data_IF_266653968322
#
_entry.id   IF_266653968322
#
_cell.length_a   1.000
_cell.length_b   1.000
_cell.length_c   1.000
_cell.angle_alpha   90.00
_cell.angle_beta   90.00
_cell.angle_gamma   90.00
#
_symmetry.space_group_name_H-M   'P 1'
#
loop_
_entity.id
_entity.type
_entity.pdbx_description
1 polymer ?
#
# COMPACT_ATOMS: atom_id res chain seq x y z
N UNK A 1 -24.04 37.78 -67.16
CA UNK A 1 -24.98 37.20 -66.64
C UNK A 1 -24.38 36.19 -65.92
N UNK A 2 -24.05 35.74 -64.67
CA UNK A 2 -24.07 34.71 -63.81
C UNK A 2 -23.29 33.28 -64.36
N UNK A 3 -22.18 32.77 -63.70
CA UNK A 3 -21.80 32.34 -62.53
C UNK A 3 -21.59 30.80 -62.83
N UNK A 4 -20.34 30.12 -62.36
CA UNK A 4 -19.63 29.32 -62.18
C UNK A 4 -20.27 28.36 -61.70
N UNK A 5 -19.90 27.23 -61.39
CA UNK A 5 -20.11 25.77 -60.71
C UNK A 5 -19.12 24.75 -61.27
N UNK A 6 -18.20 24.28 -61.17
CA UNK A 6 -17.25 23.18 -61.24
C UNK A 6 -17.64 22.23 -60.00
N UNK A 7 -18.37 21.15 -60.28
CA UNK A 7 -18.38 19.91 -59.62
C UNK A 7 -17.40 19.04 -59.66
N UNK A 8 -16.45 18.72 -57.91
CA UNK A 8 -15.67 17.84 -57.67
C UNK A 8 -16.30 16.72 -57.38
N UNK A 9 -16.39 15.45 -57.62
CA UNK A 9 -16.45 14.23 -57.12
C UNK A 9 -15.82 13.41 -56.00
N UNK A 10 -16.14 14.13 -54.93
CA UNK A 10 -15.09 13.30 -53.63
C UNK A 10 -15.36 11.52 -53.60
N UNK A 11 -14.77 10.78 -53.89
CA UNK A 11 -14.79 9.29 -53.02
C UNK A 11 -14.77 9.31 -51.74
N UNK A 12 -15.66 8.32 -51.03
CA UNK A 12 -15.64 7.68 -49.83
C UNK A 12 -14.52 6.95 -49.59
N UNK A 13 -14.29 7.04 -48.35
CA UNK A 13 -12.82 6.52 -47.74
C UNK A 13 -13.53 5.46 -46.26
N UNK A 14 -13.60 4.56 -46.35
CA UNK A 14 -13.76 3.07 -45.19
C UNK A 14 -13.72 3.50 -44.16
N UNK A 15 -14.18 2.95 -42.89
CA UNK A 15 -13.88 2.94 -41.39
C UNK A 15 -12.22 2.68 -41.26
N UNK A 16 -11.68 3.80 -40.99
CA UNK A 16 -10.79 3.87 -39.55
C UNK A 16 -10.88 3.00 -38.05
N UNK A 17 -11.09 2.22 -38.26
CA UNK A 17 -10.43 1.50 -36.55
C UNK A 17 -9.96 2.06 -35.86
N UNK A 18 -10.28 2.52 -34.48
CA UNK A 18 -9.22 2.88 -33.58
C UNK A 18 -7.96 1.87 -33.38
N UNK A 19 -7.21 2.23 -32.58
CA UNK A 19 -6.38 1.34 -32.07
C UNK A 19 -6.11 1.53 -31.00
N UNK A 20 -6.63 0.37 -30.40
CA UNK A 20 -6.65 -0.15 -28.41
C UNK A 20 -5.40 -0.46 -28.32
N UNK A 21 -4.54 0.62 -27.62
CA UNK A 21 -3.14 0.22 -26.90
C UNK A 21 -3.39 -0.97 -26.02
N UNK A 22 -3.23 -2.18 -26.61
CA UNK A 22 -2.81 -3.56 -25.88
C UNK A 22 -1.17 -3.51 -26.29
N UNK A 23 -0.47 -2.69 -25.65
CA UNK A 23 0.89 -3.50 -25.73
C UNK A 23 1.24 -4.35 -24.38
N UNK A 24 1.26 -5.55 -24.98
CA UNK A 24 1.42 -7.09 -24.21
C UNK A 24 2.54 -7.61 -25.06
N UNK A 25 3.79 -7.25 -25.17
CA UNK A 25 4.92 -7.94 -25.69
C UNK A 25 6.00 -6.77 -25.08
N UNK A 26 7.05 -7.34 -24.12
CA UNK A 26 8.28 -6.76 -23.40
C UNK A 26 8.52 -8.06 -22.65
N UNK A 27 8.16 -9.12 -22.43
CA UNK A 27 9.41 -10.15 -21.85
C UNK A 27 9.73 -11.32 -22.83
N UNK A 28 10.91 -11.03 -22.91
CA UNK A 28 11.53 -12.07 -23.53
C UNK A 28 13.10 -11.66 -23.61
N UNK A 29 14.15 -11.32 -22.73
CA UNK A 29 15.37 -11.18 -23.04
C UNK A 29 15.88 -10.51 -21.67
N UNK A 30 16.21 -11.59 -20.50
CA UNK A 30 17.25 -11.49 -19.37
C UNK A 30 17.26 -12.53 -18.68
N UNK A 31 17.26 -13.42 -18.97
CA UNK A 31 17.18 -15.16 -18.45
C UNK A 31 19.13 -15.49 -18.58
N UNK A 32 19.88 -15.08 -17.87
CA UNK A 32 21.14 -14.90 -17.80
C UNK A 32 21.83 -14.46 -16.84
N UNK A 33 22.60 -15.06 -15.84
CA UNK A 33 23.98 -14.58 -15.17
C UNK A 33 22.77 -14.53 -13.39
N UNK A 34 23.15 -15.26 -12.62
CA UNK A 34 23.97 -15.39 -11.51
C UNK A 34 23.87 -16.45 -10.94
N UNK A 35 25.10 -18.07 -10.70
CA UNK A 35 25.12 -19.28 -10.75
C UNK A 35 26.37 -19.64 -9.77
N UNK A 36 26.48 -18.64 -8.96
CA UNK A 36 27.57 -19.06 -8.24
C UNK A 36 27.16 -18.63 -6.35
N UNK A 37 27.20 -19.70 -5.45
CA UNK A 37 27.55 -19.34 -4.71
C UNK A 37 27.06 -20.77 -3.91
N UNK A 38 29.01 -21.71 -3.11
CA UNK A 38 28.88 -22.89 -2.40
C UNK A 38 28.22 -22.66 -0.76
N UNK A 39 27.72 -23.56 -0.07
CA UNK A 39 27.29 -22.98 1.30
C UNK A 39 28.35 -23.00 2.52
N UNK A 40 28.47 -22.28 3.30
CA UNK A 40 29.58 -22.00 4.55
C UNK A 40 28.45 -22.98 5.73
N UNK A 41 29.64 -23.75 6.14
CA UNK A 41 28.41 -24.50 7.26
C UNK A 41 29.04 -23.43 8.35
N UNK A 42 28.01 -22.61 9.32
CA UNK A 42 28.02 -22.60 10.95
C UNK A 42 28.12 -23.91 11.64
N UNK A 43 28.63 -24.32 12.75
CA UNK A 43 28.01 -25.00 13.79
C UNK A 43 27.91 -24.34 15.11
N UNK A 44 26.50 -24.88 15.19
CA UNK A 44 26.37 -24.44 16.59
C UNK A 44 27.07 -25.34 17.36
N UNK A 45 27.16 -24.45 18.89
CA UNK A 45 27.64 -24.43 20.27
C UNK A 45 27.00 -24.21 21.23
N UNK A 46 25.96 -24.74 21.89
CA UNK A 46 25.55 -24.68 22.80
C UNK A 46 26.77 -24.76 24.27
N UNK A 47 26.08 -23.64 24.97
CA UNK A 47 26.29 -23.75 26.18
C UNK A 47 26.10 -22.12 27.38
N UNK A 48 25.38 -23.23 28.01
CA UNK A 48 24.84 -22.45 29.71
C UNK A 48 24.70 -23.42 30.57
N UNK A 49 24.56 -23.41 31.91
CA UNK A 49 24.71 -22.21 32.81
C UNK A 49 25.61 -22.27 33.83
N UNK A 50 25.26 -21.02 34.44
CA UNK A 50 26.07 -20.95 35.68
C UNK A 50 25.13 -19.78 36.73
N UNK A 51 24.28 -20.22 37.63
CA UNK A 51 23.72 -19.43 38.51
C UNK A 51 24.31 -18.43 39.49
N UNK A 52 23.77 -17.38 40.46
CA UNK A 52 24.40 -16.78 41.40
C UNK A 52 23.04 -15.73 41.48
N UNK A 53 21.95 -16.33 42.25
CA UNK A 53 21.85 -16.11 43.63
C UNK A 53 21.73 -14.62 44.44
N UNK A 54 20.59 -14.14 44.52
CA UNK A 54 20.38 -13.10 45.68
C UNK A 54 20.81 -11.78 45.84
N UNK A 55 20.33 -10.89 45.98
CA UNK A 55 19.31 -10.63 47.36
C UNK A 55 18.12 -9.13 47.16
N UNK A 56 17.09 -9.31 48.22
CA UNK A 56 16.26 -9.13 48.52
C UNK A 56 16.07 -8.03 49.29
N UNK A 57 15.31 -7.12 48.93
CA UNK A 57 14.94 -6.01 49.54
C UNK A 57 13.40 -5.69 49.53
N UNK A 58 12.89 -6.05 50.82
CA UNK A 58 11.54 -6.23 51.50
C UNK A 58 11.30 -4.70 52.07
N UNK A 59 10.45 -3.71 52.09
CA UNK A 59 10.30 -2.77 52.25
C UNK A 59 8.62 -2.99 52.63
N UNK A 60 8.87 -2.87 54.25
CA UNK A 60 7.61 -3.37 54.74
C UNK A 60 7.11 -1.85 54.86
N UNK A 61 5.40 -2.31 54.86
CA UNK A 61 4.32 -0.89 54.90
C UNK A 61 3.95 -1.00 56.15
N UNK A 62 3.65 0.03 57.01
CA UNK A 62 2.78 -0.03 57.93
C UNK A 62 1.14 0.00 57.92
N UNK A 63 0.26 -0.93 58.63
CA UNK A 63 -1.14 -0.48 57.98
C UNK A 63 -1.85 0.46 59.39
N UNK A 64 -2.55 1.04 58.20
CA UNK A 64 -4.15 1.65 59.20
C UNK A 64 -3.97 3.56 59.77
N UNK A 65 -4.84 4.27 59.34
CA UNK A 65 -5.99 5.08 59.30
C UNK A 65 -6.38 5.47 58.49
N UNK A 66 -7.77 5.72 59.16
CA UNK A 66 -8.86 6.10 58.29
C UNK A 66 -8.93 7.50 58.03
N UNK A 67 -9.33 8.35 56.49
CA UNK A 67 -9.16 9.92 56.32
C UNK A 67 -10.04 9.73 54.92
N UNK A 68 -10.95 10.66 54.80
CA UNK A 68 -11.51 10.57 53.25
C UNK A 68 -10.53 11.57 52.77
N UNK A 69 -10.13 10.92 51.49
CA UNK A 69 -9.18 11.18 50.41
C UNK A 69 -10.39 11.57 49.18
N UNK A 70 -10.52 13.00 48.64
CA UNK A 70 -11.32 12.96 47.60
C UNK A 70 -9.97 12.35 46.73
N UNK A 71 -10.62 11.19 45.77
CA UNK A 71 -9.34 11.18 44.82
C UNK A 71 -10.01 12.10 43.39
N UNK A 72 -8.81 13.00 43.73
CA UNK A 72 -8.71 14.02 42.35
C UNK A 72 -8.02 13.84 41.14
N UNK A 73 -9.13 12.95 40.12
CA UNK A 73 -8.49 12.22 38.96
C UNK A 73 -7.56 12.94 38.28
N UNK A 74 -6.01 13.29 38.70
CA UNK A 74 -4.97 13.78 37.78
C UNK A 74 -5.08 13.45 36.71
N UNK A 75 -5.50 14.26 35.49
CA UNK A 75 -5.71 13.79 33.97
C UNK A 75 -3.82 13.13 33.56
N UNK A 76 -3.95 11.89 33.39
CA UNK A 76 -2.75 10.96 32.94
C UNK A 76 -2.00 12.16 31.96
N UNK A 77 -1.11 12.89 31.90
CA UNK A 77 -0.27 13.24 31.35
C UNK A 77 -0.27 12.95 29.81
N UNK A 78 -0.88 13.55 28.97
CA UNK A 78 -1.24 13.02 27.22
C UNK A 78 0.34 13.11 27.26
N UNK A 79 1.33 12.49 27.01
CA UNK A 79 2.46 12.21 26.62
C UNK A 79 2.23 13.24 24.76
N UNK A 80 3.30 13.70 25.02
CA UNK A 80 3.26 14.89 23.56
C UNK A 80 2.78 13.90 22.30
N UNK A 81 1.98 14.03 21.58
CA UNK A 81 1.22 13.58 20.41
C UNK A 81 3.26 13.85 20.10
N UNK A 82 3.43 12.25 19.01
CA UNK A 82 4.71 12.93 18.60
C UNK A 82 4.44 13.24 17.10
N UNK A 83 5.47 14.61 17.11
CA UNK A 83 4.93 15.66 15.97
C UNK A 83 5.66 14.58 14.58
N UNK A 84 5.95 13.87 14.77
CA UNK A 84 7.13 13.31 13.39
C UNK A 84 6.12 12.29 12.92
N UNK A 85 6.25 13.47 11.42
CA UNK A 85 5.59 12.62 10.24
C UNK A 85 5.77 10.95 10.28
N UNK A 86 4.64 10.04 10.42
CA UNK A 86 4.62 8.97 10.09
C UNK A 86 4.88 8.51 8.32
N UNK A 87 5.76 7.32 8.01
CA UNK A 87 6.16 7.12 6.60
C UNK A 87 5.73 5.58 6.67
N UNK A 88 5.26 5.10 5.36
CA UNK A 88 4.80 3.74 5.45
C UNK A 88 5.50 3.13 4.33
N UNK A 89 6.36 1.98 4.68
CA UNK A 89 6.94 0.99 3.97
C UNK A 89 6.03 0.45 3.27
N UNK A 90 5.57 0.05 1.91
CA UNK A 90 4.47 -1.18 2.01
C UNK A 90 5.29 -1.59 0.44
N UNK A 91 5.16 -2.86 0.87
CA UNK A 91 6.03 -4.00 0.26
C UNK A 91 4.63 -4.40 -0.79
N UNK A 92 5.33 -4.54 -2.01
CA UNK A 92 4.73 -4.59 -3.39
C UNK A 92 4.25 -6.13 -3.83
N UNK A 93 3.07 -6.09 -4.62
CA UNK A 93 2.56 -6.90 -5.31
C UNK A 93 2.90 -8.71 -4.27
N UNK A 94 2.21 -8.17 -3.55
CA UNK A 94 2.64 -9.34 -1.85
C UNK A 94 1.43 -10.44 -2.14
N UNK A 95 1.08 -11.61 -2.58
CA UNK A 95 0.34 -12.51 -3.57
C UNK A 95 0.49 -13.64 -2.62
N UNK A 96 1.05 -14.23 -1.76
CA UNK A 96 1.39 -15.65 -0.61
C UNK A 96 1.35 -15.32 0.66
N UNK A 97 0.52 -15.93 1.73
CA UNK A 97 0.74 -15.91 2.75
C UNK A 97 2.35 -15.64 3.33
N UNK A 98 3.27 -16.69 2.71
CA UNK A 98 4.50 -16.81 2.90
C UNK A 98 5.03 -14.72 2.72
N UNK A 99 4.79 -14.54 1.12
CA UNK A 99 4.95 -13.15 1.22
C UNK A 99 4.68 -12.52 2.31
N UNK A 100 3.83 -12.52 2.95
CA UNK A 100 3.18 -11.29 3.89
C UNK A 100 3.96 -11.93 5.16
N UNK A 101 4.64 -12.87 5.80
CA UNK A 101 5.62 -12.60 6.49
C UNK A 101 6.80 -12.52 5.92
N UNK A 102 7.15 -12.64 5.09
CA UNK A 102 8.96 -12.14 4.50
C UNK A 102 8.64 -10.57 4.59
N UNK A 103 7.49 -9.92 4.10
CA UNK A 103 7.58 -8.42 3.96
C UNK A 103 7.50 -7.94 5.34
N UNK A 104 6.79 -8.36 6.25
CA UNK A 104 6.56 -7.80 7.67
C UNK A 104 8.07 -7.92 8.14
N UNK A 105 8.60 -9.15 8.02
CA UNK A 105 10.40 -9.36 8.86
C UNK A 105 10.93 -8.47 8.18
N UNK A 106 11.16 -8.20 7.09
CA UNK A 106 11.96 -6.90 6.18
C UNK A 106 11.53 -5.56 6.30
N UNK A 107 10.63 -5.33 7.56
CA UNK A 107 10.28 -4.11 8.04
C UNK A 107 8.86 -3.20 7.16
N UNK A 108 8.38 -3.94 6.47
CA UNK A 108 6.88 -3.21 6.04
C UNK A 108 6.08 -3.26 6.98
N UNK A 109 5.55 -2.17 7.07
CA UNK A 109 4.62 -1.69 8.27
C UNK A 109 3.23 -1.54 7.57
N UNK A 110 3.20 -1.91 6.09
CA UNK A 110 2.04 -2.01 4.91
C UNK A 110 2.00 -2.65 3.89
N UNK A 111 1.21 -3.32 3.37
CA UNK A 111 1.41 -3.94 2.62
C UNK A 111 0.52 -3.73 1.08
N UNK A 112 1.11 -4.01 -0.33
CA UNK A 112 -0.45 -4.17 -1.57
C UNK A 112 -0.40 -5.16 -1.83
N UNK A 113 -1.97 -5.50 -2.37
CA UNK A 113 -2.03 -6.56 -2.43
C UNK A 113 -3.30 -6.65 -3.83
N UNK A 114 -2.57 -7.17 -5.00
CA UNK A 114 -3.38 -7.34 -6.78
C UNK A 114 -4.52 -8.39 -5.63
N UNK A 115 -5.81 -7.98 -6.23
CA UNK A 115 -7.56 -8.57 -5.42
C UNK A 115 -7.60 -9.11 -7.24
N UNK A 116 -8.03 -9.77 -7.58
CA UNK A 116 -8.77 -10.40 -8.56
C UNK A 116 -10.01 -11.20 -7.77
N UNK A 117 -11.31 -10.66 -8.43
CA UNK A 117 -12.38 -11.70 -8.29
C UNK A 117 -12.49 -13.06 -9.56
N UNK A 118 -12.54 -14.09 -8.78
CA UNK A 118 -13.02 -15.44 -9.73
C UNK A 118 -14.36 -15.86 -9.32
N UNK A 119 -14.58 -16.56 -10.37
CA UNK A 119 -15.89 -17.52 -9.68
C UNK A 119 -16.15 -18.40 -8.61
N UNK A 120 -14.41 -18.18 -7.67
CA UNK A 120 -14.55 -19.15 -6.40
C UNK A 120 -14.19 -18.19 -5.20
N UNK A 121 -14.11 -17.03 -5.81
CA UNK A 121 -14.05 -15.97 -4.58
C UNK A 121 -12.31 -14.91 -5.19
N UNK A 122 -12.34 -14.35 -4.02
CA UNK A 122 -11.22 -13.00 -4.22
C UNK A 122 -9.96 -14.37 -4.34
N UNK A 123 -8.93 -13.92 -5.00
CA UNK A 123 -7.59 -14.13 -4.87
C UNK A 123 -6.49 -13.01 -5.23
N UNK A 124 -5.27 -13.66 -4.49
CA UNK A 124 -4.28 -12.59 -4.53
C UNK A 124 -3.82 -12.48 -6.13
N UNK A 125 -4.33 -11.66 -6.99
CA UNK A 125 -3.59 -11.85 -8.47
C UNK A 125 -3.62 -10.89 -9.49
N UNK A 126 -2.46 -10.25 -9.64
CA UNK A 126 -1.73 -9.51 -10.17
C UNK A 126 -2.68 -9.43 -11.87
N UNK A 127 -2.06 -10.64 -12.69
CA UNK A 127 -2.65 -10.71 -14.28
C UNK A 127 -4.02 -11.00 -14.07
N UNK A 128 -4.56 -11.91 -13.27
CA UNK A 128 -6.15 -12.09 -13.54
C UNK A 128 -6.15 -13.40 -14.36
N UNK A 129 -5.06 -14.57 -14.60
CA UNK A 129 -4.71 -15.63 -15.38
C UNK A 129 -4.88 -16.79 -14.88
N UNK A 130 -5.04 -17.77 -15.14
CA UNK A 130 -5.28 -19.32 -14.47
C UNK A 130 -3.72 -19.73 -13.67
N UNK A 131 -2.55 -18.93 -14.38
CA UNK A 131 -0.93 -19.28 -13.70
C UNK A 131 -0.36 -18.03 -12.93
N UNK A 132 -1.08 -16.87 -12.85
CA UNK A 132 -0.56 -15.56 -12.00
C UNK A 132 -1.30 -15.60 -10.22
N UNK A 133 -2.47 -16.48 -9.91
CA UNK A 133 -3.17 -16.18 -8.57
C UNK A 133 -2.03 -16.85 -7.48
N UNK A 134 -1.94 -16.34 -6.33
CA UNK A 134 -1.06 -16.71 -5.22
C UNK A 134 -2.78 -17.07 -4.18
N UNK A 135 -2.34 -16.76 -3.14
CA UNK A 135 -3.00 -17.14 -1.97
C UNK A 135 -4.10 -17.06 -2.10
N UNK A 136 -5.60 -17.41 -1.51
CA UNK A 136 -7.14 -16.54 -1.64
C UNK A 136 -6.80 -15.18 -0.79
N UNK A 137 -7.78 -14.37 -0.91
CA UNK A 137 -7.86 -13.22 -0.21
C UNK A 137 -7.94 -13.30 1.38
N UNK A 138 -8.96 -14.47 1.82
CA UNK A 138 -9.07 -14.98 3.29
C UNK A 138 -7.67 -15.82 4.02
N UNK A 139 -6.94 -16.65 3.06
CA UNK A 139 -6.07 -17.03 3.50
C UNK A 139 -4.96 -15.61 4.10
N UNK A 140 -4.42 -14.59 2.97
CA UNK A 140 -3.63 -13.22 3.12
C UNK A 140 -4.12 -12.93 4.33
N UNK A 141 -5.55 -12.52 4.70
CA UNK A 141 -6.05 -11.49 5.43
C UNK A 141 -5.93 -12.47 7.39
N UNK A 142 -6.31 -13.80 6.97
CA UNK A 142 -5.95 -14.43 8.42
C UNK A 142 -4.50 -14.69 8.67
N UNK A 143 -3.47 -14.57 7.37
CA UNK A 143 -2.00 -14.67 8.00
C UNK A 143 -1.58 -12.60 8.59
N UNK A 144 -2.19 -12.45 7.98
CA UNK A 144 -2.25 -10.55 8.49
C UNK A 144 -2.81 -10.36 9.69
N UNK A 145 -3.79 -11.32 9.95
CA UNK A 145 -4.47 -11.23 11.55
C UNK A 145 -3.27 -12.35 12.38
N UNK A 146 -2.92 -12.65 11.92
CA UNK A 146 -1.69 -13.74 13.03
C UNK A 146 -0.64 -13.12 12.61
N UNK A 147 -0.12 -12.31 11.96
CA UNK A 147 0.85 -11.54 12.70
C UNK A 147 0.66 -9.96 13.29
N UNK A 148 -0.67 -9.45 13.31
CA UNK A 148 -1.10 -8.77 14.64
C UNK A 148 -1.25 -9.16 15.72
N UNK A 149 -1.96 -10.45 15.71
CA UNK A 149 -1.95 -11.42 17.19
C UNK A 149 -0.44 -11.37 17.68
N UNK A 150 0.61 -11.49 16.73
CA UNK A 150 2.42 -11.89 17.28
C UNK A 150 2.60 -10.69 17.80
N UNK A 151 1.66 -9.42 17.34
CA UNK A 151 1.88 -7.82 17.76
C UNK A 151 3.35 -7.24 16.72
N UNK A 152 3.32 -7.54 15.60
CA UNK A 152 3.72 -7.34 14.65
C UNK A 152 3.14 -5.98 13.75
N UNK A 153 4.04 -5.27 13.66
CA UNK A 153 3.54 -3.97 12.71
C UNK A 153 2.63 -4.22 11.68
N UNK A 154 1.15 -4.00 11.38
CA UNK A 154 0.90 -3.87 9.68
C UNK A 154 0.03 -2.81 9.66
N UNK A 155 0.08 -1.72 9.52
CA UNK A 155 -0.75 -0.75 9.90
C UNK A 155 -2.11 -0.71 9.05
N UNK A 156 -1.33 -1.25 7.75
CA UNK A 156 -2.80 -1.12 6.66
C UNK A 156 -2.60 -2.28 5.39
N UNK A 157 -3.38 -2.49 4.86
CA UNK A 157 -3.13 -3.31 3.73
C UNK A 157 -4.28 -2.63 2.86
N UNK A 158 -3.28 -2.32 1.52
CA UNK A 158 -4.07 -1.73 0.18
C UNK A 158 -3.84 -2.86 -0.91
N UNK A 159 -5.54 -2.60 -0.61
CA UNK A 159 -5.60 -4.53 -1.89
C UNK A 159 -6.55 -3.30 -3.32
N UNK A 160 -5.03 -3.68 -4.24
CA UNK A 160 -5.61 -3.17 -5.54
C UNK A 160 -6.58 -3.72 -6.59
N UNK A 161 -7.93 -3.26 -6.85
CA UNK A 161 -8.82 -4.40 -7.50
C UNK A 161 -8.99 -4.08 -8.71
N UNK A 162 -8.86 -5.62 -9.53
CA UNK A 162 -8.07 -5.16 -10.92
C UNK A 162 -9.63 -5.55 -11.60
N UNK A 163 -10.67 -5.94 -11.09
CA UNK A 163 -11.68 -6.53 -11.56
C UNK A 163 -12.70 -6.04 -10.55
N UNK A 164 -13.54 -4.99 -10.65
CA UNK A 164 -14.27 -4.71 -9.35
C UNK A 164 -15.63 -5.14 -9.32
N UNK A 165 -16.61 -5.39 -10.68
CA UNK A 165 -17.83 -5.53 -10.67
C UNK A 165 -17.10 -7.49 -11.20
N UNK A 166 -16.67 -8.01 -11.33
CA UNK A 166 -16.72 -9.14 -12.15
C UNK A 166 -18.19 -10.21 -11.71
N UNK A 167 -18.59 -10.28 -10.48
CA UNK A 167 -19.41 -10.84 -9.98
C UNK A 167 -20.65 -10.13 -9.03
N UNK A 168 -21.67 -9.97 -9.46
CA UNK A 168 -22.94 -9.43 -9.35
C UNK A 168 -23.24 -9.85 -8.13
N UNK A 169 -24.05 -9.14 -7.02
CA UNK A 169 -23.87 -9.18 -5.55
C UNK A 169 -25.16 -10.41 -5.35
N UNK A 170 -26.05 -10.39 -6.13
CA UNK A 170 -27.60 -10.97 -6.24
C UNK A 170 -27.55 -12.44 -7.09
N UNK A 171 -26.68 -13.00 -6.89
CA UNK A 171 -26.30 -14.10 -8.11
C UNK A 171 -25.70 -15.01 -7.16
N UNK A 172 -25.83 -16.33 -8.01
CA UNK A 172 -24.92 -17.67 -6.67
C UNK A 172 -23.14 -17.42 -6.94
N UNK A 173 -22.86 -16.36 -7.66
CA UNK A 173 -21.81 -16.05 -7.57
C UNK A 173 -21.23 -15.09 -6.33
N UNK A 174 -22.20 -14.43 -5.55
CA UNK A 174 -21.80 -13.17 -4.77
C UNK A 174 -20.63 -13.39 -3.61
N UNK A 175 -20.14 -14.43 -3.30
CA UNK A 175 -18.76 -14.83 -2.87
C UNK A 175 -17.75 -13.94 -3.30
N UNK A 176 -17.72 -13.79 -5.25
CA UNK A 176 -16.62 -12.66 -5.22
C UNK A 176 -16.73 -11.49 -5.86
N UNK A 177 -18.18 -10.96 -4.88
CA UNK A 177 -18.64 -9.57 -5.30
C UNK A 177 -17.52 -8.76 -4.37
N UNK A 178 -17.64 -7.30 -4.58
CA UNK A 178 -16.85 -6.59 -3.91
C UNK A 178 -17.62 -6.61 -1.99
N UNK A 179 -19.07 -6.53 -1.76
CA UNK A 179 -19.27 -6.70 -0.98
C UNK A 179 -18.62 -7.52 -0.02
N UNK A 180 -18.51 -8.96 -0.83
CA UNK A 180 -18.14 -9.99 0.11
C UNK A 180 -16.29 -9.96 0.29
N UNK A 181 -15.87 -9.22 -0.28
CA UNK A 181 -14.39 -8.52 -0.12
C UNK A 181 -14.45 -7.84 1.25
N UNK A 182 -15.69 -6.58 0.83
CA UNK A 182 -15.30 -5.82 2.15
C UNK A 182 -15.86 -6.40 3.27
N UNK A 183 -16.64 -7.61 3.56
CA UNK A 183 -17.08 -8.23 4.88
C UNK A 183 -15.98 -9.12 5.26
N UNK A 184 -15.23 -9.52 3.93
CA UNK A 184 -13.99 -10.73 4.82
C UNK A 184 -12.92 -9.97 5.41
N UNK A 185 -12.57 -8.58 4.88
CA UNK A 185 -12.11 -7.44 5.80
C UNK A 185 -12.73 -7.06 6.71
N UNK A 186 -13.85 -6.56 7.21
CA UNK A 186 -14.32 -6.53 8.01
C UNK A 186 -14.56 -7.07 9.03
N UNK A 187 -14.33 -8.76 8.76
CA UNK A 187 -14.26 -9.79 9.61
C UNK A 187 -13.28 -10.21 10.41
N UNK A 188 -12.10 -10.01 9.16
CA UNK A 188 -11.12 -10.72 9.49
C UNK A 188 -9.98 -9.71 9.78
N UNK A 189 -9.99 -8.46 9.56
CA UNK A 189 -8.34 -7.39 9.31
C UNK A 189 -9.26 -6.43 10.78
N UNK A 190 -10.05 -6.34 10.30
CA UNK A 190 -10.63 -4.58 11.50
C UNK A 190 -10.31 -5.22 13.43
N UNK A 191 -11.26 -6.38 13.61
CA UNK A 191 -10.77 -6.58 14.60
C UNK A 191 -9.73 -6.75 15.25
N UNK A 192 -8.30 -7.17 14.41
CA UNK A 192 -7.34 -7.11 14.22
C UNK A 192 -6.71 -5.48 14.54
N UNK A 193 -7.20 -4.55 14.24
CA UNK A 193 -6.91 -3.15 14.08
C UNK A 193 -6.11 -2.44 12.70
N UNK A 194 -6.25 -3.77 11.83
CA UNK A 194 -5.51 -3.58 9.96
C UNK A 194 -6.44 -2.71 9.46
N UNK A 195 -5.85 -1.34 9.09
CA UNK A 195 -6.83 -0.83 8.44
C UNK A 195 -7.05 -1.35 7.03
N UNK A 196 -7.68 -0.79 5.96
CA UNK A 196 -7.88 -1.10 4.23
C UNK A 196 -7.55 0.50 3.80
N UNK A 197 -6.76 0.12 2.75
CA UNK A 197 -7.17 0.87 1.58
C UNK A 197 -7.52 0.04 0.45
N UNK A 198 -8.76 0.89 -0.05
CA UNK A 198 -9.02 0.30 -1.53
C UNK A 198 -8.97 0.96 -2.91
N UNK A 199 -7.77 0.11 -3.35
CA UNK A 199 -7.78 0.58 -4.69
C UNK A 199 -8.39 0.33 -5.85
N UNK A 200 -8.47 1.80 -6.35
CA UNK A 200 -9.27 1.19 -7.97
C UNK A 200 -8.40 2.07 -9.32
N UNK A 201 -8.45 1.86 -10.20
CA UNK A 201 -8.00 2.18 -11.66
C UNK A 201 -9.03 3.42 -11.82
N UNK A 202 -10.25 3.79 -11.37
CA UNK A 202 -11.29 4.62 -12.34
C UNK A 202 -12.18 4.45 -10.78
N UNK A 203 -12.47 5.91 -11.15
CA UNK A 203 -14.43 6.14 -10.16
C UNK A 203 -15.54 5.64 -10.72
N UNK A 204 -15.24 5.20 -11.99
CA UNK A 204 -16.46 4.72 -12.82
C UNK A 204 -16.57 3.15 -12.66
N UNK A 205 -16.98 2.78 -11.67
CA UNK A 205 -17.90 1.34 -11.06
C UNK A 205 -18.49 1.60 -10.58
N UNK A 206 -19.52 0.36 -10.37
CA UNK A 206 -20.77 0.15 -9.09
C UNK A 206 -19.72 -0.20 -7.79
N UNK A 207 -19.06 -1.23 -8.24
CA UNK A 207 -18.51 -1.19 -6.84
C UNK A 207 -17.38 -0.29 -5.93
N UNK A 208 -16.61 0.73 -7.27
CA UNK A 208 -16.16 2.12 -6.36
C UNK A 208 -17.18 2.65 -5.83
N UNK A 209 -18.45 3.01 -6.02
CA UNK A 209 -19.58 3.88 -5.61
C UNK A 209 -20.30 3.24 -4.33
N UNK A 210 -20.54 1.66 -4.13
CA UNK A 210 -20.24 1.03 -3.28
C UNK A 210 -19.88 1.24 -2.21
N UNK A 211 -18.54 0.94 -2.42
CA UNK A 211 -17.26 1.48 -1.43
C UNK A 211 -17.22 2.65 -0.93
N UNK A 212 -17.17 3.35 -1.91
CA UNK A 212 -17.01 4.67 -1.26
C UNK A 212 -17.75 5.41 -0.37
N UNK A 213 -19.42 4.89 -0.48
CA UNK A 213 -20.46 5.17 0.15
C UNK A 213 -20.71 4.64 1.90
N UNK A 214 -19.90 3.61 1.79
CA UNK A 214 -19.86 2.54 3.02
C UNK A 214 -18.54 2.13 3.78
N UNK A 215 -17.67 3.37 3.59
CA UNK A 215 -16.33 3.28 4.48
C UNK A 215 -16.43 3.72 5.45
N UNK A 216 -16.03 2.82 6.33
CA UNK A 216 -15.74 3.07 8.00
C UNK A 216 -14.44 4.14 8.05
N UNK A 217 -14.05 4.17 9.79
CA UNK A 217 -13.04 4.89 10.21
C UNK A 217 -11.37 4.08 10.05
N UNK A 218 -11.81 2.69 9.43
CA UNK A 218 -10.40 2.14 9.40
C UNK A 218 -10.72 1.67 7.81
N UNK A 219 -11.02 2.38 6.64
CA UNK A 219 -11.16 2.10 5.95
C UNK A 219 -11.13 3.68 5.30
N UNK A 220 -10.03 3.51 3.74
CA UNK A 220 -10.03 4.76 2.47
C UNK A 220 -10.57 4.23 1.16
N UNK A 221 -10.25 5.05 0.50
CA UNK A 221 -10.00 4.59 -1.12
C UNK A 221 -8.96 5.45 -1.46
N UNK A 222 -7.88 4.40 -2.42
CA UNK A 222 -7.22 5.17 -3.24
C UNK A 222 -7.13 5.35 -4.66
N UNK A 223 -7.25 6.29 -5.34
CA UNK A 223 -7.29 6.63 -6.60
C UNK A 223 -5.79 6.76 -7.15
N UNK A 224 -5.03 5.91 -8.20
CA UNK A 224 -3.86 6.19 -9.05
C UNK A 224 -4.39 7.11 -10.02
N UNK A 225 -3.28 8.16 -10.72
CA UNK A 225 -3.18 8.70 -11.60
C UNK A 225 -2.32 10.58 -11.13
N UNK A 226 -2.44 11.06 -12.05
CA UNK A 226 -1.81 12.38 -12.23
C UNK A 226 -2.59 13.39 -11.50
N UNK A 227 -2.38 14.17 -10.77
CA UNK A 227 -3.20 15.01 -9.52
C UNK A 227 -4.09 15.98 -10.26
N UNK A 228 -4.43 16.64 -11.10
CA UNK A 228 -5.79 17.08 -11.75
C UNK A 228 -6.56 15.85 -11.85
N UNK A 229 -6.17 15.12 -12.54
CA UNK A 229 -6.84 14.04 -13.12
C UNK A 229 -7.89 12.95 -12.09
N UNK A 230 -6.68 12.76 -10.77
CA UNK A 230 -7.56 11.99 -9.81
C UNK A 230 -8.07 13.29 -8.12
N UNK A 231 -8.04 14.21 -8.36
CA UNK A 231 -8.49 15.79 -7.67
C UNK A 231 -10.26 15.55 -8.25
N UNK A 232 -10.36 15.76 -9.94
CA UNK A 232 -11.70 16.21 -10.67
C UNK A 232 -12.37 14.71 -10.08
N UNK A 233 -11.76 13.50 -10.42
CA UNK A 233 -12.48 12.37 -9.78
C UNK A 233 -12.93 12.39 -8.51
N UNK A 234 -12.06 12.59 -7.63
CA UNK A 234 -12.71 12.47 -6.26
C UNK A 234 -13.70 13.69 -5.77
N UNK A 235 -13.61 14.71 -6.41
CA UNK A 235 -14.79 16.00 -6.47
C UNK A 235 -16.00 15.75 -6.90
N UNK A 236 -16.13 14.46 -7.88
CA UNK A 236 -17.30 14.28 -8.76
C UNK A 236 -17.88 12.92 -8.02
N UNK A 237 -17.08 12.00 -7.39
CA UNK A 237 -17.58 11.05 -7.12
C UNK A 237 -16.82 10.36 -5.75
N UNK A 238 -15.74 10.78 -5.34
CA UNK A 238 -14.77 10.42 -4.03
C UNK A 238 -15.70 10.64 -2.70
N UNK A 239 -15.30 9.44 -1.66
CA UNK A 239 -15.43 9.97 -0.27
C UNK A 239 -15.87 11.45 0.03
N UNK A 240 -17.14 11.97 0.78
CA UNK A 240 -16.42 13.42 0.90
C UNK A 240 -15.67 14.09 2.17
N UNK A 241 -15.40 12.93 2.67
CA UNK A 241 -14.28 13.63 3.96
C UNK A 241 -12.98 13.23 2.90
N UNK A 242 -12.34 14.18 2.85
CA UNK A 242 -11.05 14.60 2.15
C UNK A 242 -10.19 13.58 2.50
N UNK A 243 -9.96 13.71 4.05
CA UNK A 243 -8.96 12.24 5.18
C UNK A 243 -9.21 10.89 4.47
N UNK A 244 -10.37 10.81 3.78
CA UNK A 244 -10.47 9.04 3.18
C UNK A 244 -9.97 8.97 1.78
N UNK A 245 -9.72 10.08 1.53
CA UNK A 245 -9.64 10.08 -0.21
C UNK A 245 -7.69 10.27 -0.03
N UNK A 246 -7.72 8.81 -0.71
CA UNK A 246 -5.92 8.25 -1.28
C UNK A 246 -5.71 8.91 -2.26
N UNK A 247 -4.37 9.14 -2.69
CA UNK A 247 -3.97 9.29 -4.13
C UNK A 247 -2.20 8.44 -4.26
N UNK A 248 -2.10 7.96 -5.42
CA UNK A 248 -1.31 7.31 -5.38
C UNK A 248 -0.90 7.82 -6.87
N UNK A 249 0.90 7.95 -7.07
CA UNK A 249 0.73 7.97 -8.61
C UNK A 249 2.88 7.33 -8.69
N UNK A 250 3.06 6.92 -10.11
CA UNK A 250 4.05 6.37 -10.22
C UNK A 250 4.33 5.08 -11.33
N UNK A 251 5.63 4.62 -11.68
CA UNK A 251 5.88 4.00 -12.44
C UNK A 251 6.40 2.54 -11.89
N UNK A 252 6.45 1.64 -12.83
CA UNK A 252 7.37 0.08 -12.62
C UNK A 252 8.74 0.32 -13.06
N UNK A 253 9.04 1.34 -13.45
CA UNK A 253 10.45 1.32 -13.18
C UNK A 253 11.17 2.75 -13.06
N UNK A 254 10.71 3.37 -11.93
CA UNK A 254 10.66 4.54 -11.01
C UNK A 254 11.93 5.71 -11.85
N UNK A 255 13.00 5.37 -12.35
CA UNK A 255 13.95 5.85 -12.85
C UNK A 255 13.46 6.86 -14.39
N UNK A 256 12.49 6.15 -14.84
CA UNK A 256 12.44 6.27 -16.43
C UNK A 256 11.17 7.53 -16.17
N UNK A 257 10.33 7.97 -15.45
CA UNK A 257 9.53 8.88 -15.71
C UNK A 257 9.15 9.41 -14.22
N UNK A 258 11.31 9.21 -13.67
CA UNK A 258 10.97 10.60 -12.30
C UNK A 258 11.11 11.80 -12.17
N UNK A 259 11.63 12.71 -13.28
CA UNK A 259 11.54 13.81 -13.35
C UNK A 259 12.74 14.30 -12.10
N UNK A 260 12.84 15.50 -12.07
CA UNK A 260 13.76 16.37 -10.64
C UNK A 260 12.64 17.51 -9.88
N UNK A 261 11.11 17.06 -9.72
CA UNK A 261 10.20 17.31 -8.90
C UNK A 261 10.40 18.89 -9.52
N UNK A 262 10.66 19.70 -9.98
CA UNK A 262 10.23 20.99 -10.41
C UNK A 262 9.82 21.39 -11.63
N UNK A 263 9.20 20.34 -12.33
CA UNK A 263 8.65 20.55 -13.43
C UNK A 263 6.77 20.75 -13.75
N UNK A 264 5.89 21.05 -14.21
CA UNK A 264 4.93 21.07 -14.20
C UNK A 264 3.99 20.45 -14.35
N UNK A 265 4.41 19.52 -14.62
CA UNK A 265 3.28 18.19 -14.52
C UNK A 265 4.01 17.09 -14.81
N UNK A 266 3.33 15.60 -14.99
CA UNK A 266 3.87 14.41 -15.82
C UNK A 266 4.65 13.65 -14.84
N UNK A 267 6.23 13.94 -14.75
CA UNK A 267 6.89 13.33 -14.10
C UNK A 267 6.71 13.08 -12.54
N UNK A 268 7.03 11.52 -12.11
CA UNK A 268 6.13 10.83 -10.79
C UNK A 268 6.65 12.05 -9.65
N UNK A 269 7.65 12.20 -9.20
CA UNK A 269 8.42 13.08 -8.40
C UNK A 269 7.61 14.47 -8.28
N UNK A 270 7.11 15.14 -9.53
CA UNK A 270 6.53 16.45 -10.04
C UNK A 270 4.79 16.07 -9.32
N UNK A 271 4.28 15.09 -9.68
CA UNK A 271 3.07 15.22 -9.85
C UNK A 271 2.71 14.51 -8.37
N UNK A 272 3.48 13.91 -7.55
CA UNK A 272 3.58 13.59 -5.74
C UNK A 272 3.62 14.73 -5.03
N UNK A 273 4.73 15.57 -5.77
CA UNK A 273 5.13 16.75 -4.82
C UNK A 273 3.40 17.91 -5.30
N UNK A 274 2.70 17.93 -6.09
CA UNK A 274 1.87 18.54 -6.40
C UNK A 274 0.70 17.86 -5.33
N UNK A 275 0.35 16.75 -5.66
CA UNK A 275 -0.62 15.94 -4.60
C UNK A 275 -0.31 16.44 -3.37
N UNK A 276 0.66 15.86 -2.99
CA UNK A 276 0.73 16.44 -1.41
C UNK A 276 0.61 18.07 -1.25
N UNK A 277 0.84 18.75 -1.78
CA UNK A 277 0.50 20.29 -1.37
C UNK A 277 -0.95 20.82 -2.12
N UNK A 278 -1.65 19.58 -2.96
CA UNK A 278 -2.90 20.31 -3.11
C UNK A 278 -3.69 20.22 -1.93
N UNK A 279 -3.48 19.05 -0.95
CA UNK A 279 -4.77 18.97 -0.01
C UNK A 279 -5.83 18.58 -0.03
N UNK A 280 -6.04 17.68 -1.51
CA UNK A 280 -7.09 17.24 -1.47
C UNK A 280 -7.56 16.05 -1.19
N UNK A 281 -6.56 15.26 -0.90
CA UNK A 281 -6.03 14.10 -0.23
C UNK A 281 -6.19 13.88 1.68
N UNK A 282 -6.26 12.52 2.51
CA UNK A 282 -5.46 12.31 3.35
C UNK A 282 -4.31 11.85 3.57
N UNK A 283 -3.88 11.11 1.96
CA UNK A 283 -2.12 10.78 2.15
C UNK A 283 -2.46 10.29 0.99
N UNK A 284 -1.17 10.73 0.45
CA UNK A 284 0.09 10.43 -1.04
C UNK A 284 1.17 9.38 -0.97
N UNK A 285 1.05 8.57 -1.62
CA UNK A 285 1.69 7.30 -1.97
C UNK A 285 2.25 7.32 -3.31
N UNK A 286 3.74 6.98 -3.34
CA UNK A 286 4.50 6.75 -4.64
C UNK A 286 4.70 5.46 -5.07
N UNK A 287 5.22 4.95 -6.29
CA UNK A 287 5.08 3.41 -6.72
C UNK A 287 6.32 3.51 -8.27
N UNK A 288 7.21 2.43 -8.16
CA UNK A 288 7.73 1.41 -7.07
C UNK A 288 8.69 1.63 -7.26
N UNK A 289 9.58 1.44 -5.92
CA UNK A 289 11.02 1.72 -5.49
C UNK A 289 11.22 0.52 -5.38
N UNK A 290 12.82 0.24 -6.15
CA UNK A 290 13.48 -1.03 -6.20
C UNK A 290 15.06 -0.84 -5.21
N UNK A 291 15.37 -1.60 -5.23
CA UNK A 291 16.81 -2.36 -4.70
C UNK A 291 17.60 -0.79 -5.34
N UNK A 292 18.51 -0.32 -4.79
CA UNK A 292 19.36 1.05 -5.00
C UNK A 292 19.00 2.08 -5.84
N UNK A 293 17.45 2.92 -5.26
CA UNK A 293 17.14 3.83 -5.90
C UNK A 293 16.65 4.62 -4.75
N UNK A 294 17.41 4.62 -3.55
CA UNK A 294 17.55 5.62 -2.61
C UNK A 294 17.44 6.94 -3.26
N UNK A 295 18.48 7.21 -4.14
CA UNK A 295 18.48 8.48 -3.94
C UNK A 295 16.68 9.25 -4.90
N UNK A 296 16.08 8.46 -5.50
CA UNK A 296 15.01 8.51 -5.22
C UNK A 296 13.77 8.30 -4.44
N UNK A 297 14.21 7.30 -3.21
CA UNK A 297 13.47 7.38 -1.99
C UNK A 297 13.34 8.88 -1.40
N UNK A 298 14.56 9.37 -1.44
CA UNK A 298 15.21 10.43 -0.61
C UNK A 298 14.57 12.04 -1.19
N UNK A 299 14.52 12.04 -3.00
CA UNK A 299 13.48 13.02 -3.27
C UNK A 299 11.77 12.96 -3.74
N UNK A 300 11.39 11.51 -3.05
CA UNK A 300 9.81 11.29 -2.67
C UNK A 300 9.36 11.60 -1.21
N UNK A 301 10.26 11.40 -0.04
CA UNK A 301 9.85 11.96 1.10
C UNK A 301 10.50 12.54 1.57
N UNK A 302 11.56 13.41 0.98
CA UNK A 302 12.07 14.59 1.57
C UNK A 302 11.77 16.30 0.43
N UNK A 303 10.93 15.58 -0.53
CA UNK A 303 10.74 16.77 -1.86
C UNK A 303 9.94 17.16 -2.18
N UNK A 304 8.86 15.49 -2.17
CA UNK A 304 7.75 15.20 -2.97
C UNK A 304 6.83 15.53 -1.50
N UNK A 305 7.37 14.99 -0.43
CA UNK A 305 6.76 14.90 1.06
C UNK A 305 5.61 13.79 1.05
N UNK A 306 5.79 12.76 0.17
CA UNK A 306 4.92 11.60 0.44
C UNK A 306 5.01 11.08 2.09
N UNK A 307 3.56 10.54 2.13
CA UNK A 307 3.36 9.57 3.35
C UNK A 307 4.05 8.10 2.98
N UNK A 308 4.39 7.73 2.10
CA UNK A 308 4.75 6.22 1.79
C UNK A 308 5.28 5.80 0.26
N UNK A 309 5.74 4.67 0.29
CA UNK A 309 6.01 4.14 -0.78
C UNK A 309 6.34 2.95 -1.26
N UNK A 310 5.59 2.09 -1.85
CA UNK A 310 5.15 1.18 -2.38
C UNK A 310 7.31 0.44 -3.10
N UNK A 311 7.64 -0.39 -2.23
CA UNK A 311 8.66 -1.28 -2.37
C UNK A 311 8.92 -2.48 -3.10
N UNK A 312 9.95 -3.08 -3.58
CA UNK A 312 10.10 -4.27 -3.62
C UNK A 312 10.82 -4.77 -5.59
N UNK A 313 10.22 -5.67 -5.97
CA UNK A 313 10.45 -5.94 -7.02
C UNK A 313 9.60 -5.45 -8.21
N UNK A 314 9.86 -5.00 -9.39
CA UNK A 314 9.43 -4.16 -9.73
C UNK A 314 8.42 -5.49 -11.30
N UNK A 315 8.67 -6.50 -11.46
CA UNK A 315 8.10 -7.10 -12.31
C UNK A 315 7.36 -8.40 -11.84
N UNK A 316 7.46 -8.94 -10.60
CA UNK A 316 7.32 -10.37 -10.07
C UNK A 316 6.84 -9.96 -8.44
N UNK A 317 5.74 -10.89 -7.71
CA UNK A 317 5.39 -11.02 -6.66
C UNK A 317 6.36 -10.87 -5.44
N UNK A 318 6.32 -10.26 -3.90
CA UNK A 318 7.46 -10.21 -3.12
C UNK A 318 7.50 -11.69 -2.25
N UNK A 319 8.91 -11.73 -2.65
CA UNK A 319 9.00 -13.14 -1.43
C UNK A 319 10.38 -12.45 -0.92
N UNK A 320 11.21 -13.85 -0.09
CA UNK A 320 12.41 -13.40 0.82
C UNK A 320 13.83 -13.55 -0.28
N UNK A 321 14.05 -12.61 -0.66
CA UNK A 321 15.03 -12.29 -1.62
C UNK A 321 16.38 -11.05 -1.11
N UNK A 322 17.25 -11.20 -1.48
CA UNK A 322 18.34 -9.71 -0.76
C UNK A 322 17.59 -8.92 -1.98
N UNK A 323 17.37 -8.48 -3.15
CA UNK A 323 16.89 -7.19 -3.24
C UNK A 323 15.47 -6.99 -2.62
N UNK A 324 14.95 -7.48 -2.36
CA UNK A 324 13.12 -6.89 -1.93
C UNK A 324 13.87 -7.00 -0.08
N UNK A 325 14.96 -7.21 0.25
CA UNK A 325 15.50 -6.65 1.92
C UNK A 325 16.10 -5.44 1.56
N UNK A 326 16.83 -5.52 0.79
CA UNK A 326 17.48 -4.13 0.13
C UNK A 326 16.99 -2.92 -0.34
N UNK A 327 15.98 -3.04 -1.18
CA UNK A 327 14.70 -1.95 -1.40
C UNK A 327 14.00 -1.72 0.22
N UNK A 328 13.16 -2.19 0.93
CA UNK A 328 13.11 -1.68 2.16
C UNK A 328 14.03 -1.08 3.03
N UNK A 329 15.45 -1.58 3.53
CA UNK A 329 16.15 -0.88 3.86
C UNK A 329 16.54 0.14 3.14
N UNK A 330 16.45 0.71 1.67
CA UNK A 330 16.85 2.25 1.18
C UNK A 330 15.55 3.08 1.73
N UNK A 331 13.85 3.09 2.49
CA UNK A 331 13.30 3.67 2.66
C UNK A 331 13.60 3.75 4.42
N UNK A 332 13.83 2.12 5.05
CA UNK A 332 13.95 2.21 6.58
C UNK A 332 14.85 2.92 7.09
N UNK A 333 16.21 3.32 6.54
CA UNK A 333 17.16 4.27 6.95
C UNK A 333 17.07 5.22 6.20
N UNK A 334 16.62 5.89 5.35
CA UNK A 334 16.14 7.34 4.91
C UNK A 334 15.27 8.12 6.71
N UNK A 335 14.09 7.15 6.57
CA UNK A 335 13.63 7.70 7.66
C UNK A 335 14.34 7.39 9.35
N UNK A 336 15.09 6.64 9.65
CA UNK A 336 15.91 6.34 10.54
C UNK A 336 17.46 7.88 10.69
N UNK A 337 17.71 8.23 8.90
CA UNK A 337 18.54 9.16 9.15
C UNK A 337 18.06 10.34 9.18
N UNK A 338 16.87 10.64 9.09
CA UNK A 338 15.69 11.92 9.46
C UNK A 338 15.18 11.39 10.76
N UNK A 339 15.33 11.46 11.82
CA UNK A 339 14.56 11.02 13.03
C UNK A 339 13.76 12.52 13.72
N UNK A 340 14.44 13.84 13.68
CA UNK A 340 13.87 15.13 13.78
C UNK A 340 11.99 15.18 13.10
N UNK A 341 12.26 14.58 12.15
CA UNK A 341 10.84 15.13 11.40
C UNK A 341 10.04 14.00 10.79
N UNK A 342 10.71 12.50 10.76
CA UNK A 342 9.89 11.37 10.22
C UNK A 342 10.19 10.19 11.16
N UNK A 343 9.04 9.26 11.05
CA UNK A 343 9.03 7.76 11.54
C UNK A 343 9.16 6.59 11.04
N UNK A 344 9.26 5.78 11.00
CA UNK A 344 8.21 4.61 10.68
C UNK A 344 6.68 4.73 11.71
N UNK A 345 5.72 4.80 10.53
CA UNK A 345 4.19 4.52 10.52
C UNK A 345 4.44 3.19 11.82
N UNK A 346 3.35 3.57 12.90
CA UNK A 346 2.71 2.39 13.89
C UNK A 346 1.57 1.83 13.79
N UNK A 347 1.04 0.87 14.63
CA UNK A 347 -0.28 0.89 14.43
C UNK A 347 -1.42 1.78 15.12
N UNK A 348 -0.53 2.64 15.92
CA UNK A 348 -1.81 3.94 16.51
C UNK A 348 -1.99 5.29 15.69
N UNK A 349 -1.14 4.84 14.55
CA UNK A 349 -1.22 6.04 13.40
C UNK A 349 -2.56 5.89 12.84
N UNK A 350 -2.94 6.91 12.42
CA UNK A 350 -3.92 6.91 10.91
C UNK A 350 -3.21 7.44 9.55
N UNK A 351 -3.05 6.10 8.94
CA UNK A 351 -2.35 6.46 7.63
C UNK A 351 -3.11 7.85 6.77
N UNK A 352 -4.36 8.15 7.01
CA UNK A 352 -4.74 8.96 6.02
C UNK A 352 -5.84 9.77 7.00
#
# INVERSE_FOLDING_TARGET
MWLVGLNFTTASPTNLARPETSDNTYIKLLDAVDSDEHPIETKYTTNTPAELVDDDFVVEAPADSSGNDFIVDYPQSLEPSDSRKPIYAIAHRVLTVKGVSHAISHGANAIEIDMVAWRKGWWADHDGTPTSYGDTAKEMFMEIGRQRDARKTINFVWLDIKNPDYCPPNDKWRHCSVEQLRDLVRQILEPKGVRVLYGFYSANSRAYDLISQSLNTNEAINLNGRVRKVLDEFEKHGPPQVAKRVMSYGYFNLPFQFGNCQEDRYYTCTELRQLTQSKGSGAVFGWTSAMGEDQYVDKLLGTAGVDGLIYGFKMTHYYDHSRTRAAAQDLIRWVRDHPDTHRMGTQDDNPW
#
